data_IF_154164177751
#
_entry.id   IF_154164177751
#
_cell.length_a   1.000
_cell.length_b   1.000
_cell.length_c   1.000
_cell.angle_alpha   90.00
_cell.angle_beta   90.00
_cell.angle_gamma   90.00
#
_symmetry.space_group_name_H-M   'P 1'
#
loop_
_entity.id
_entity.type
_entity.pdbx_description
1 polymer ?
#
# COMPACT_ATOMS: atom_id res chain seq x y z
N UNK A 1 -5.07 1.76 -14.19
CA UNK A 1 -5.13 1.66 -12.99
C UNK A 1 -3.60 1.06 -12.23
N UNK A 2 -3.70 -0.27 -11.71
CA UNK A 2 -2.84 -0.78 -11.27
C UNK A 2 -0.73 -0.39 -11.98
N UNK A 3 -0.88 -0.29 -13.39
CA UNK A 3 0.36 0.23 -13.65
C UNK A 3 0.21 1.48 -13.64
N UNK A 4 -0.49 2.15 -13.88
CA UNK A 4 -0.39 3.48 -13.96
C UNK A 4 -0.15 4.33 -12.61
N UNK A 5 -0.12 3.65 -11.20
CA UNK A 5 -0.28 3.75 -10.06
C UNK A 5 1.31 3.63 -9.53
N UNK A 6 1.61 2.37 -10.33
CA UNK A 6 3.52 2.18 -10.42
C UNK A 6 4.03 3.48 -10.88
N UNK A 7 3.93 3.61 -12.22
CA UNK A 7 4.30 4.48 -12.97
C UNK A 7 4.29 6.03 -11.88
N UNK A 8 3.62 6.56 -11.77
CA UNK A 8 2.97 7.40 -10.36
C UNK A 8 3.93 7.52 -9.12
N UNK A 9 3.70 6.32 -8.66
CA UNK A 9 4.65 6.35 -7.14
C UNK A 9 6.15 6.55 -7.70
N UNK A 10 6.38 5.47 -8.47
CA UNK A 10 7.75 5.64 -9.03
C UNK A 10 8.25 6.93 -9.43
N UNK A 11 7.61 7.53 -10.46
CA UNK A 11 7.96 8.85 -10.33
C UNK A 11 8.58 9.85 -9.34
N UNK A 12 7.11 10.07 -8.79
CA UNK A 12 7.45 10.82 -7.61
C UNK A 12 8.34 10.10 -5.87
N UNK A 13 8.55 8.84 -6.11
CA UNK A 13 9.70 7.94 -5.72
C UNK A 13 11.31 8.58 -5.69
N UNK A 14 11.31 8.74 -7.00
CA UNK A 14 13.16 9.36 -7.59
C UNK A 14 12.88 11.14 -7.60
N UNK A 15 11.65 11.80 -7.56
CA UNK A 15 11.82 13.27 -7.53
C UNK A 15 12.10 12.94 -5.94
N UNK A 16 11.56 12.99 -4.93
CA UNK A 16 11.61 12.71 -3.74
C UNK A 16 13.07 12.09 -2.80
N UNK A 17 13.05 11.37 -3.49
CA UNK A 17 14.35 10.56 -2.98
C UNK A 17 14.80 10.18 -1.46
N UNK A 18 13.37 9.67 -1.05
CA UNK A 18 12.96 9.78 0.33
C UNK A 18 13.80 8.33 1.46
N UNK A 19 14.34 8.61 2.59
CA UNK A 19 15.07 7.04 2.75
C UNK A 19 14.00 6.56 3.36
N UNK A 20 14.04 5.15 4.11
CA UNK A 20 13.62 4.12 4.35
C UNK A 20 13.76 4.50 5.86
N UNK A 21 12.81 3.58 6.81
CA UNK A 21 12.50 3.65 8.12
C UNK A 21 13.99 2.78 8.77
N UNK A 22 14.01 1.88 7.78
CA UNK A 22 15.60 1.44 8.57
C UNK A 22 16.96 2.10 8.29
N UNK A 23 17.50 2.88 7.48
CA UNK A 23 17.59 3.70 7.95
C UNK A 23 17.91 4.98 8.65
N UNK A 24 16.60 5.74 8.38
CA UNK A 24 16.33 6.54 9.19
C UNK A 24 16.34 6.30 11.09
N UNK A 25 15.98 5.19 11.30
CA UNK A 25 15.84 4.81 12.73
C UNK A 25 17.74 4.60 13.24
N UNK A 26 18.73 3.87 12.45
CA UNK A 26 19.90 3.85 13.27
C UNK A 26 20.33 4.62 12.80
N UNK A 27 20.07 5.66 11.75
CA UNK A 27 20.62 7.28 11.29
C UNK A 27 20.13 8.56 12.35
N UNK A 28 19.50 8.52 13.34
CA UNK A 28 18.11 9.41 13.56
C UNK A 28 20.02 10.80 14.37
N UNK A 29 20.74 10.12 14.95
CA UNK A 29 21.75 11.04 15.17
C UNK A 29 22.23 12.18 14.12
N UNK A 30 21.83 11.80 12.89
CA UNK A 30 22.04 13.10 11.47
C UNK A 30 20.88 13.72 11.04
N UNK A 31 19.89 13.47 11.72
CA UNK A 31 18.57 13.99 11.31
C UNK A 31 18.67 15.02 11.77
N UNK A 32 18.38 15.87 12.36
CA UNK A 32 18.76 17.08 13.22
C UNK A 32 17.44 17.47 14.12
N UNK A 33 16.76 16.21 14.27
CA UNK A 33 15.64 16.39 15.14
C UNK A 33 15.93 15.71 16.44
N UNK A 34 16.25 16.54 17.75
CA UNK A 34 16.27 16.57 18.77
C UNK A 34 15.28 15.14 19.71
N UNK A 35 14.49 14.98 19.14
CA UNK A 35 13.29 14.27 19.54
C UNK A 35 13.52 12.85 19.03
N UNK A 36 14.72 12.13 18.20
CA UNK A 36 14.87 10.55 17.81
C UNK A 36 16.00 10.64 18.59
N UNK A 37 16.29 9.13 18.88
CA UNK A 37 17.76 8.46 19.35
C UNK A 37 17.50 7.25 17.78
N UNK A 38 19.16 7.51 18.19
CA UNK A 38 19.68 6.17 17.01
C UNK A 38 19.77 4.97 17.38
N UNK A 39 18.86 4.01 17.09
CA UNK A 39 18.81 2.58 17.33
C UNK A 39 19.87 1.66 16.37
N UNK A 40 20.87 1.44 16.25
CA UNK A 40 22.06 1.00 15.35
C UNK A 40 21.47 -0.75 15.38
N UNK A 41 20.68 -1.92 16.84
CA UNK A 41 20.31 -2.85 16.52
C UNK A 41 19.04 -2.87 15.61
N UNK A 42 17.70 -2.14 15.92
CA UNK A 42 16.72 -1.57 15.10
C UNK A 42 16.36 -2.74 13.64
N UNK A 43 15.57 -3.58 13.60
CA UNK A 43 15.51 -4.17 12.49
C UNK A 43 13.70 -4.08 11.98
N UNK A 44 13.76 -4.29 10.90
CA UNK A 44 12.09 -4.26 10.10
C UNK A 44 11.56 -5.77 10.57
N UNK A 45 10.27 -5.50 10.78
CA UNK A 45 9.62 -6.88 10.51
C UNK A 45 9.54 -7.52 9.16
N UNK A 46 9.58 -6.86 8.21
CA UNK A 46 10.00 -7.54 6.84
C UNK A 46 10.75 -8.22 6.35
N UNK A 47 11.97 -8.49 7.04
CA UNK A 47 13.21 -8.75 7.13
C UNK A 47 14.30 -8.59 6.25
N UNK A 48 13.60 -7.42 5.32
CA UNK A 48 14.57 -6.31 4.61
C UNK A 48 13.89 -5.28 3.91
N UNK A 49 14.90 -3.86 3.61
CA UNK A 49 14.31 -2.81 2.96
C UNK A 49 14.57 -3.23 1.47
N UNK A 50 13.57 -2.46 1.02
CA UNK A 50 13.82 -2.54 -0.88
C UNK A 50 14.52 -1.44 -0.84
N UNK A 51 15.06 -1.64 -2.26
CA UNK A 51 16.09 -1.19 -2.72
C UNK A 51 15.30 0.29 -3.51
N UNK A 52 14.21 1.05 -3.15
CA UNK A 52 13.84 1.97 -3.49
C UNK A 52 13.51 2.90 -2.65
N UNK A 53 13.38 3.78 -3.18
CA UNK A 53 13.13 5.70 -1.98
C UNK A 53 11.63 5.21 -1.01
N UNK A 54 11.63 5.29 0.38
CA UNK A 54 10.27 5.13 0.27
C UNK A 54 8.89 6.44 -0.37
N UNK A 55 9.33 7.50 -0.15
CA UNK A 55 7.75 8.40 -0.65
C UNK A 55 7.37 8.32 -2.19
N UNK A 56 5.92 8.14 -2.56
CA UNK A 56 5.07 7.86 -1.38
C UNK A 56 5.33 6.02 -1.62
N UNK A 57 4.04 5.34 -0.71
CA UNK A 57 4.25 4.02 -0.89
C UNK A 57 3.75 3.60 -1.63
N UNK A 58 4.36 2.52 -2.48
CA UNK A 58 4.32 2.40 -3.67
C UNK A 58 2.67 0.86 -3.39
N UNK A 59 3.12 0.17 -2.53
CA UNK A 59 1.98 -0.56 -2.29
C UNK A 59 0.45 0.02 -1.81
N UNK A 60 0.30 1.01 -1.01
CA UNK A 60 -0.60 2.11 -0.93
C UNK A 60 -0.95 2.48 -2.30
N UNK A 61 -0.45 3.21 -2.96
CA UNK A 61 -0.73 3.31 -4.38
C UNK A 61 -1.49 2.30 -5.16
N UNK A 62 -1.14 1.13 -5.12
CA UNK A 62 -1.31 0.14 -6.15
C UNK A 62 -2.34 -0.37 -5.69
N UNK A 63 -3.14 -0.57 -4.57
CA UNK A 63 -4.40 -0.77 -3.22
C UNK A 63 -5.41 0.36 -3.66
N UNK A 64 -4.47 1.49 -3.75
CA UNK A 64 -5.69 2.64 -3.37
C UNK A 64 -6.95 2.74 -4.80
N UNK A 65 -5.57 2.07 -6.18
CA UNK A 65 -5.83 2.62 -7.00
C UNK A 65 -6.90 0.93 -7.79
N UNK A 66 -6.27 0.18 -6.93
CA UNK A 66 -7.73 -0.87 -7.38
C UNK A 66 -8.89 -1.20 -6.89
N UNK A 67 -8.56 -0.49 -5.58
CA UNK A 67 -9.98 -0.80 -4.66
C UNK A 67 -10.73 0.86 -5.24
N UNK A 68 -10.62 1.34 -5.84
CA UNK A 68 -11.04 2.72 -6.27
C UNK A 68 -11.96 2.24 -7.40
N UNK A 69 -11.51 1.46 -8.39
CA UNK A 69 -11.81 0.77 -9.33
C UNK A 69 -12.69 -0.24 -9.08
N UNK A 70 -12.20 -0.88 -8.04
CA UNK A 70 -13.37 -2.07 -7.72
C UNK A 70 -14.69 -1.52 -7.16
N UNK A 71 -14.71 -0.50 -6.57
CA UNK A 71 -15.95 0.51 -5.65
C UNK A 71 -16.68 1.02 -7.04
N UNK A 72 -15.99 1.74 -8.18
CA UNK A 72 -16.85 2.06 -9.43
C UNK A 72 -17.56 1.33 -9.81
N UNK A 73 -16.64 -0.54 -10.19
CA UNK A 73 -17.45 -1.23 -10.91
C UNK A 73 -18.79 -1.83 -9.91
N UNK A 74 -18.65 -2.37 -8.34
CA UNK A 74 -19.09 -3.07 -7.99
C UNK A 74 -20.39 -2.17 -6.74
N UNK A 75 -19.66 -1.11 -6.80
CA UNK A 75 -20.69 0.13 -5.33
C UNK A 75 -19.49 0.22 -4.60
N UNK A 76 -20.09 1.47 -4.11
CA UNK A 76 -18.60 1.56 -2.54
C UNK A 76 -19.11 1.03 -1.59
N UNK A 77 -20.48 0.79 -1.00
CA UNK A 77 -20.94 -0.17 0.25
C UNK A 77 -21.06 -1.32 -0.33
N UNK A 78 -20.17 -1.92 -0.71
CA UNK A 78 -20.26 -3.57 -1.13
C UNK A 78 -19.39 -4.15 -0.18
N UNK A 79 -19.91 -5.16 0.87
CA UNK A 79 -19.23 -5.72 1.66
C UNK A 79 -18.75 -7.12 1.38
N UNK A 80 -17.55 -7.42 1.93
CA UNK A 80 -17.08 -8.99 0.86
C UNK A 80 -16.04 -9.39 1.84
N UNK A 81 -15.85 -10.82 1.84
CA UNK A 81 -14.95 -11.67 2.58
C UNK A 81 -13.67 -11.96 2.02
N UNK A 82 -12.56 -11.50 2.05
CA UNK A 82 -11.15 -11.92 1.41
C UNK A 82 -10.66 -13.12 2.07
N UNK A 83 -10.49 -14.49 1.83
CA UNK A 83 -9.84 -15.48 2.35
C UNK A 83 -8.12 -15.75 1.64
N UNK A 84 -7.53 -15.24 2.66
CA UNK A 84 -5.73 -15.34 2.45
C UNK A 84 -5.52 -16.69 3.45
N UNK A 85 -5.23 -18.25 2.88
CA UNK A 85 -4.69 -18.79 3.64
C UNK A 85 -2.83 -18.78 4.63
N UNK A 86 -2.18 -18.50 3.28
CA UNK A 86 -0.76 -18.29 3.88
C UNK A 86 -0.72 -17.32 2.77
N UNK A 87 1.27 -16.32 3.04
CA UNK A 87 1.32 -15.15 2.54
C UNK A 87 3.00 -15.55 2.65
N UNK A 88 3.61 -15.12 1.61
CA UNK A 88 5.04 -14.69 1.87
C UNK A 88 5.10 -13.89 2.93
N UNK A 89 6.49 -14.29 3.64
CA UNK A 89 6.58 -13.27 5.66
C UNK A 89 7.17 -12.39 4.45
N UNK A 90 7.78 -12.00 3.68
CA UNK A 90 8.72 -10.71 3.34
C UNK A 90 9.02 -11.07 1.72
N UNK A 91 7.74 -11.15 1.09
CA UNK A 91 8.13 -10.96 0.10
C UNK A 91 8.36 -12.14 -0.66
N UNK A 92 8.50 -12.45 -1.99
CA UNK A 92 8.48 -13.57 -3.17
C UNK A 92 9.38 -14.79 -3.03
N UNK A 93 8.77 -15.33 -2.25
CA UNK A 93 10.25 -17.05 -1.88
C UNK A 93 10.73 -16.67 -0.71
N UNK A 94 10.13 -15.58 0.29
CA UNK A 94 10.46 -15.68 1.51
C UNK A 94 10.24 -16.40 2.39
N UNK A 95 9.65 -17.89 2.22
CA UNK A 95 8.65 -18.88 2.80
C UNK A 95 7.16 -18.36 3.21
N UNK A 96 6.51 -19.21 3.56
CA UNK A 96 4.68 -19.24 3.79
C UNK A 96 4.73 -18.86 5.20
N UNK A 97 3.90 -17.86 5.67
CA UNK A 97 3.28 -17.72 6.70
C UNK A 97 1.94 -17.92 6.67
N UNK A 98 1.18 -18.75 7.77
CA UNK A 98 -0.04 -19.12 8.10
C UNK A 98 -0.61 -17.59 8.45
N UNK A 99 -1.81 -17.43 7.44
CA UNK A 99 -2.77 -16.06 8.20
C UNK A 99 -3.61 -16.62 9.38
N UNK A 100 -3.45 -15.53 10.28
CA UNK A 100 -4.40 -16.03 11.31
C UNK A 100 -5.42 -14.94 12.25
N UNK A 101 -6.84 -14.82 12.07
CA UNK A 101 -7.33 -15.74 10.91
C UNK A 101 -7.28 -15.66 9.42
N UNK A 102 -7.48 -16.47 9.02
CA UNK A 102 -7.40 -16.97 6.97
C UNK A 102 -8.15 -16.10 6.64
N UNK A 103 -9.77 -15.83 6.68
CA UNK A 103 -10.62 -14.83 6.60
C UNK A 103 -10.70 -13.08 7.25
N UNK A 104 -10.55 -12.25 6.28
CA UNK A 104 -11.02 -10.97 6.70
C UNK A 104 -12.03 -10.33 6.08
N UNK A 105 -13.16 -9.73 7.06
CA UNK A 105 -14.31 -9.41 6.55
C UNK A 105 -13.90 -7.51 6.05
N UNK A 106 -14.60 -6.90 4.92
CA UNK A 106 -14.75 -5.52 4.46
C UNK A 106 -15.54 -4.83 4.51
N UNK A 107 -16.44 -3.68 4.88
CA UNK A 107 -17.89 -3.39 4.47
C UNK A 107 -17.81 -2.76 3.10
N UNK A 108 -16.41 -2.44 2.86
CA UNK A 108 -15.87 -1.53 2.01
C UNK A 108 -14.96 -1.87 1.27
N UNK A 109 -14.65 -1.36 -0.20
CA UNK A 109 -12.62 -1.95 -0.76
C UNK A 109 -11.92 -0.47 0.10
N UNK A 110 -12.50 0.52 0.03
CA UNK A 110 -11.71 1.72 0.79
C UNK A 110 -10.91 0.83 2.22
N UNK A 111 -11.80 0.48 3.08
CA UNK A 111 -11.16 -0.28 4.13
C UNK A 111 -9.74 -1.72 3.65
N UNK A 112 -10.77 -1.87 2.73
CA UNK A 112 -9.36 -2.96 2.03
C UNK A 112 -8.03 -2.30 2.15
N UNK A 113 -8.43 -1.32 1.15
CA UNK A 113 -7.19 -0.66 0.63
C UNK A 113 -6.59 0.00 1.43
N UNK A 114 -7.20 1.05 2.87
CA UNK A 114 -6.36 1.30 3.75
C UNK A 114 -5.60 0.44 4.84
N UNK A 115 -6.01 -0.69 4.95
CA UNK A 115 -5.86 -2.26 5.87
C UNK A 115 -4.15 -2.35 4.93
N UNK A 116 -4.64 -2.45 3.70
CA UNK A 116 -3.00 -2.87 2.34
C UNK A 116 -2.17 -1.91 2.62
N UNK A 117 -2.57 -0.38 2.99
CA UNK A 117 -1.44 0.50 3.21
C UNK A 117 -0.94 0.50 4.21
N UNK A 118 -1.79 0.51 5.57
CA UNK A 118 -0.98 0.19 6.62
C UNK A 118 -0.50 -0.69 7.19
N UNK A 119 -0.55 -2.09 6.24
CA UNK A 119 0.34 -3.04 6.61
C UNK A 119 1.78 -2.57 6.62
N UNK A 120 2.50 -1.80 5.67
CA UNK A 120 3.68 -1.20 5.51
C UNK A 120 3.94 -0.93 6.62
N UNK A 121 3.39 -0.26 7.20
CA UNK A 121 4.12 0.78 8.85
C UNK A 121 4.13 -0.46 9.50
N UNK A 122 3.03 -1.77 9.70
CA UNK A 122 3.29 -2.42 10.83
C UNK A 122 4.95 -3.37 10.70
N UNK A 123 5.15 -3.97 8.66
CA UNK A 123 6.11 -4.25 8.68
C UNK A 123 7.55 -3.73 8.94
N UNK A 124 7.32 -2.15 9.44
CA UNK A 124 8.93 -1.57 9.84
C UNK A 124 9.16 -0.80 8.22
N UNK A 125 8.63 -0.60 7.03
CA UNK A 125 9.53 -0.69 5.85
C UNK A 125 8.61 1.03 5.02
N UNK A 126 7.52 1.15 5.36
CA UNK A 126 7.14 2.65 5.42
C UNK A 126 6.45 3.35 6.48
N UNK A 127 6.85 4.92 6.28
CA UNK A 127 6.17 5.91 7.69
C UNK A 127 4.95 5.79 6.82
N UNK A 128 4.15 6.20 8.25
CA UNK A 128 2.48 6.32 8.07
C UNK A 128 2.08 7.50 6.87
N UNK A 129 3.02 8.69 6.95
CA UNK A 129 2.48 8.85 6.00
C UNK A 129 2.76 8.77 4.43
N UNK A 130 4.20 8.23 4.48
CA UNK A 130 4.28 7.47 3.16
C UNK A 130 2.89 6.64 2.05
N UNK A 131 2.18 5.87 3.51
CA UNK A 131 1.12 5.16 3.16
C UNK A 131 -0.18 5.67 3.04
N UNK A 132 -0.10 6.88 4.00
CA UNK A 132 -1.33 8.01 3.20
C UNK A 132 -1.18 8.47 2.06
N UNK A 133 -0.29 9.12 1.75
CA UNK A 133 0.00 10.12 0.50
C UNK A 133 0.07 8.80 -0.55
N UNK A 134 0.77 7.58 -0.60
CA UNK A 134 0.36 6.36 -1.75
C UNK A 134 -1.24 6.03 -1.76
N UNK A 135 -2.12 6.00 -0.75
CA UNK A 135 -3.51 5.93 -0.70
C UNK A 135 -3.73 6.82 -1.60
N UNK A 136 -3.44 8.24 -0.77
CA UNK A 136 -4.60 9.36 -1.73
C UNK A 136 -4.06 9.57 -3.15
N UNK A 137 -2.71 9.30 -3.77
CA UNK A 137 -2.55 9.46 -5.15
C UNK A 137 -3.13 8.23 -6.05
N UNK A 138 -3.52 6.88 -5.31
CA UNK A 138 -3.67 5.91 -5.41
C UNK A 138 -4.95 6.00 -6.28
N UNK A 139 -5.71 6.64 -5.18
CA UNK A 139 -7.67 7.00 -5.18
C UNK A 139 -7.56 7.68 -6.71
N UNK A 140 -6.70 8.60 -6.79
CA UNK A 140 -6.81 9.66 -8.11
C UNK A 140 -5.97 8.88 -9.27
N UNK A 141 -5.42 8.34 -9.21
CA UNK A 141 -5.20 7.30 -10.07
C UNK A 141 -6.82 6.01 -10.47
N UNK A 142 -6.97 5.50 -10.00
CA UNK A 142 -8.02 4.94 -9.69
C UNK A 142 -9.11 5.00 -10.13
N UNK A 143 -9.36 6.86 -10.20
CA UNK A 143 -10.05 7.76 -9.84
C UNK A 143 -10.22 8.22 -11.82
N UNK A 144 -9.38 8.34 -11.98
CA UNK A 144 -8.96 8.36 -13.46
C UNK A 144 -9.35 7.18 -14.71
N UNK A 145 -8.83 6.27 -14.07
CA UNK A 145 -9.22 4.97 -14.78
C UNK A 145 -10.41 4.42 -14.97
N UNK A 146 -11.39 5.01 -13.57
CA UNK A 146 -12.77 4.84 -13.39
C UNK A 146 -13.29 5.86 -14.52
N UNK A 147 -12.93 6.44 -14.51
CA UNK A 147 -13.88 7.87 -15.75
C UNK A 147 -13.40 7.14 -16.68
N UNK A 148 -12.30 6.42 -17.12
CA UNK A 148 -11.87 5.98 -18.37
C UNK A 148 -13.08 4.82 -18.95
N UNK A 149 -13.40 3.44 -18.15
CA UNK A 149 -14.45 2.53 -18.23
C UNK A 149 -15.17 2.90 -19.12
N UNK A 150 -15.82 1.95 -19.80
CA UNK A 150 -17.32 2.57 -20.95
C UNK A 150 -18.51 2.04 -19.90
N UNK A 151 -19.58 2.78 -20.07
CA UNK A 151 -20.39 2.58 -19.16
C UNK A 151 -21.10 1.12 -19.08
N UNK A 152 -22.11 0.46 -18.16
CA UNK A 152 -22.35 -0.42 -17.74
C UNK A 152 -23.65 -0.93 -18.85
N UNK A 153 -23.83 -1.51 -19.38
CA UNK A 153 -24.69 -2.06 -20.12
C UNK A 153 -25.74 -2.01 -19.46
N UNK A 154 -26.78 -1.79 -18.93
CA UNK A 154 -28.13 -1.90 -18.12
C UNK A 154 -28.14 -4.07 -18.34
N UNK A 155 -28.81 -4.27 -16.91
CA UNK A 155 -28.87 -5.69 -16.87
C UNK A 155 -30.45 -5.61 -17.75
N UNK A 156 -30.15 -6.50 -19.07
CA UNK A 156 -31.47 -6.51 -19.55
C UNK A 156 -31.39 -6.98 -21.30
N UNK A 157 -29.98 -5.96 -21.97
CA UNK A 157 -29.64 -5.92 -23.56
C UNK A 157 -28.94 -7.06 -23.36
N UNK A 158 -29.72 -8.74 -23.70
CA UNK A 158 -29.07 -9.61 -24.50
C UNK A 158 -29.90 -10.52 -25.30
#
# INVERSE_FOLDING_TARGET
SVFDGYVASFDSKFFYNHWRPYTAIRWAEHDGNPDTEADATWTNLHDHTYAFPSYPSAHGTVCGAAMTVLASVFGEERPFDMTIRAVDRSGPGSGLVEMDPPTRHFERFAQAADECALSRVYLGIHFRYDSEAGTALGRDVGGLAAAALPPRQAPGER
#
